data_IF_757707503139
#
_entry.id   IF_757707503139
#
_cell.length_a   1.000
_cell.length_b   1.000
_cell.length_c   1.000
_cell.angle_alpha   90.00
_cell.angle_beta   90.00
_cell.angle_gamma   90.00
#
_symmetry.space_group_name_H-M   'P 1'
#
loop_
_entity.id
_entity.type
_entity.pdbx_description
1 polymer ?
#
# COMPACT_ATOMS: atom_id res chain seq x y z
N UNK A 1 17.93 -31.76 -21.14
CA UNK A 1 17.43 -30.04 -21.06
C UNK A 1 16.79 -29.44 -20.08
N UNK A 2 17.17 -29.19 -19.48
CA UNK A 2 16.42 -27.91 -18.08
C UNK A 2 16.12 -26.74 -18.87
N UNK A 3 14.85 -26.48 -19.20
CA UNK A 3 14.20 -25.39 -19.21
C UNK A 3 14.01 -24.71 -18.16
N UNK A 4 15.08 -24.10 -17.89
CA UNK A 4 14.78 -22.64 -16.53
C UNK A 4 14.04 -22.04 -17.27
N UNK A 5 12.79 -21.72 -16.90
CA UNK A 5 11.59 -20.91 -16.65
C UNK A 5 12.11 -19.33 -15.79
N UNK A 6 12.11 -18.47 -16.18
CA UNK A 6 12.48 -17.15 -16.04
C UNK A 6 10.82 -16.58 -15.44
N UNK A 7 10.42 -16.78 -14.30
CA UNK A 7 9.01 -15.98 -14.37
C UNK A 7 10.30 -14.41 -13.76
N UNK A 8 9.69 -13.43 -14.98
CA UNK A 8 9.63 -12.39 -15.21
C UNK A 8 8.36 -12.03 -14.63
N UNK A 9 8.12 -11.65 -13.31
CA UNK A 9 6.98 -11.27 -12.60
C UNK A 9 7.98 -9.89 -12.98
N UNK A 10 7.42 -9.14 -13.92
CA UNK A 10 7.14 -7.86 -13.95
C UNK A 10 6.29 -7.58 -12.96
N UNK A 11 6.58 -7.23 -12.01
CA UNK A 11 6.14 -6.41 -10.59
C UNK A 11 6.74 -5.01 -11.67
N UNK A 12 5.26 -4.33 -11.90
CA UNK A 12 5.60 -2.89 -12.27
C UNK A 12 5.92 -2.16 -11.12
N UNK A 13 7.26 -2.21 -10.99
CA UNK A 13 7.85 -1.75 -9.55
C UNK A 13 7.50 -0.16 -10.14
N UNK A 14 6.43 0.28 -9.21
CA UNK A 14 6.42 1.42 -8.90
C UNK A 14 8.04 1.82 -8.04
N UNK A 15 8.96 2.02 -9.47
CA UNK A 15 10.10 2.71 -8.51
C UNK A 15 9.81 4.03 -8.69
N UNK A 16 8.97 4.03 -7.28
CA UNK A 16 8.80 5.12 -6.51
C UNK A 16 8.26 4.70 -5.27
N UNK A 17 9.55 4.44 -4.78
CA UNK A 17 9.11 4.37 -3.20
C UNK A 17 9.86 5.39 -2.90
N UNK A 18 8.72 6.34 -2.60
CA UNK A 18 8.99 8.07 -2.22
C UNK A 18 9.63 7.29 -0.94
N UNK A 19 11.06 7.69 -0.90
CA UNK A 19 11.36 7.22 0.00
C UNK A 19 11.25 8.26 1.42
N UNK A 20 10.10 8.88 1.19
CA UNK A 20 9.92 10.86 1.89
C UNK A 20 8.37 10.42 3.08
N UNK A 21 7.48 8.80 2.24
CA UNK A 21 6.27 8.72 3.43
C UNK A 21 6.86 6.85 4.25
N UNK A 22 6.92 6.53 4.72
CA UNK A 22 6.49 5.58 5.65
C UNK A 22 5.75 5.17 6.57
N UNK A 23 5.23 4.16 6.97
CA UNK A 23 4.15 3.65 8.45
C UNK A 23 4.66 2.70 9.09
N UNK A 24 4.61 2.84 10.26
CA UNK A 24 4.46 1.95 11.35
C UNK A 24 3.30 1.58 12.24
N UNK A 25 2.98 0.76 12.37
CA UNK A 25 3.40 -0.90 11.88
C UNK A 25 3.58 -0.52 10.67
N UNK A 26 4.37 -1.31 9.75
CA UNK A 26 4.02 -1.75 8.71
C UNK A 26 2.79 -2.52 7.55
N UNK A 27 2.17 -3.40 8.92
CA UNK A 27 1.01 -4.05 8.69
C UNK A 27 0.09 -3.67 10.07
N UNK A 28 -0.60 -2.47 10.01
CA UNK A 28 -1.66 -2.37 10.78
C UNK A 28 -2.77 -2.92 10.46
N UNK A 29 -3.44 -2.70 12.09
CA UNK A 29 -4.23 -3.62 12.01
C UNK A 29 -5.78 -2.92 12.57
N UNK A 30 -6.99 -3.14 11.86
CA UNK A 30 -8.19 -2.38 13.16
C UNK A 30 -7.96 -2.45 14.63
N UNK A 31 -8.56 -1.30 15.06
CA UNK A 31 -8.63 -1.16 16.50
C UNK A 31 -6.89 -1.07 16.99
N UNK A 32 -5.87 -1.05 15.77
CA UNK A 32 -4.97 -0.73 16.64
C UNK A 32 -4.64 0.91 15.75
N UNK A 33 -2.95 1.21 16.44
CA UNK A 33 -2.02 2.50 16.09
C UNK A 33 -1.89 2.44 15.16
N UNK A 34 -1.62 3.70 14.28
CA UNK A 34 -1.11 3.30 12.54
C UNK A 34 -0.06 5.16 13.12
N UNK A 35 1.00 4.99 12.79
CA UNK A 35 2.28 6.14 12.78
C UNK A 35 3.08 6.05 11.77
N UNK A 36 2.22 7.84 11.12
CA UNK A 36 2.55 8.11 9.84
C UNK A 36 3.68 9.02 9.42
N UNK A 37 4.73 8.75 8.85
CA UNK A 37 5.65 9.97 8.69
C UNK A 37 5.98 9.97 7.47
N UNK A 38 6.38 11.59 6.97
CA UNK A 38 6.51 12.42 6.10
C UNK A 38 7.24 13.42 6.15
N UNK A 39 8.11 12.89 5.27
CA UNK A 39 9.91 13.86 4.65
C UNK A 39 9.65 14.88 3.76
N UNK A 40 9.01 16.43 4.27
CA UNK A 40 9.29 17.71 3.58
C UNK A 40 10.16 17.73 2.40
N UNK A 41 11.25 17.23 2.75
CA UNK A 41 12.26 17.91 2.00
C UNK A 41 12.61 17.35 1.15
N UNK A 42 12.04 15.78 0.60
CA UNK A 42 12.06 15.06 -0.15
C UNK A 42 10.31 14.65 -1.02
N UNK A 43 9.63 15.13 -0.04
CA UNK A 43 7.94 15.35 -0.80
C UNK A 43 7.64 16.10 -1.58
N UNK A 44 6.38 15.88 -2.15
CA UNK A 44 6.09 17.73 -3.07
C UNK A 44 5.86 18.75 -2.32
N UNK A 45 6.07 18.50 -1.35
CA UNK A 45 5.38 19.94 -0.41
C UNK A 45 6.67 20.78 -0.13
N UNK A 46 7.99 21.06 -1.15
CA UNK A 46 9.16 21.51 -0.71
C UNK A 46 8.78 22.94 -0.18
N UNK A 47 8.41 23.41 -0.37
CA UNK A 47 7.89 25.21 0.57
C UNK A 47 6.75 25.08 1.70
N UNK A 48 6.42 24.28 2.16
CA UNK A 48 5.42 23.89 2.98
C UNK A 48 5.49 25.35 4.50
N UNK A 49 4.43 25.65 4.12
CA UNK A 49 4.13 26.46 5.87
C UNK A 49 3.62 25.67 6.74
N UNK A 50 4.21 25.80 7.69
CA UNK A 50 4.45 24.57 9.37
C UNK A 50 3.34 25.48 10.31
N UNK A 51 3.08 24.09 10.76
CA UNK A 51 3.08 22.65 10.83
C UNK A 51 2.49 22.32 9.05
N UNK A 52 2.74 21.24 9.12
CA UNK A 52 2.42 20.62 8.13
C UNK A 52 1.33 19.31 8.57
N UNK A 53 0.48 18.92 7.78
CA UNK A 53 -0.86 18.44 8.25
C UNK A 53 -1.16 16.81 7.24
N UNK A 54 -1.28 15.70 7.64
CA UNK A 54 -1.80 14.20 7.08
C UNK A 54 -3.09 14.87 7.15
N UNK A 55 -3.76 14.80 5.81
CA UNK A 55 -5.67 14.72 5.82
C UNK A 55 -6.21 13.42 5.27
N UNK A 56 -6.71 12.83 6.23
CA UNK A 56 -6.88 11.34 6.58
C UNK A 56 -8.27 11.03 6.85
N UNK A 57 -8.53 9.96 5.85
CA UNK A 57 -9.96 9.60 6.02
C UNK A 57 -9.43 8.08 6.15
N UNK A 58 -11.04 7.35 6.52
CA UNK A 58 -10.96 5.60 6.36
C UNK A 58 -11.97 5.22 5.03
N UNK A 59 -11.74 4.09 4.37
CA UNK A 59 -13.01 3.55 3.41
C UNK A 59 -13.29 4.40 2.32
N UNK A 60 -12.23 4.99 1.99
CA UNK A 60 -12.80 5.41 0.89
C UNK A 60 -13.26 7.04 1.09
N UNK A 61 -12.22 7.66 2.17
CA UNK A 61 -12.44 9.45 2.28
C UNK A 61 -13.79 9.58 3.28
N UNK A 62 -14.10 8.55 4.08
CA UNK A 62 -15.10 8.62 5.18
C UNK A 62 -14.06 9.01 6.65
N UNK A 63 -14.98 9.94 7.00
CA UNK A 63 -14.47 10.40 8.48
C UNK A 63 -12.65 11.57 8.54
N UNK A 64 -13.16 12.13 7.38
CA UNK A 64 -12.10 13.06 6.76
C UNK A 64 -11.85 14.24 7.72
N UNK A 65 -10.43 14.12 8.37
CA UNK A 65 -9.92 15.77 8.56
C UNK A 65 -8.55 15.63 8.48
N UNK A 66 -7.99 16.96 9.46
CA UNK A 66 -6.73 17.63 8.74
C UNK A 66 -6.49 17.76 9.91
N UNK A 67 -5.47 16.53 10.60
CA UNK A 67 -4.55 16.33 11.34
C UNK A 67 -3.02 16.71 11.54
N UNK A 68 -3.03 18.05 12.05
CA UNK A 68 -1.25 18.58 12.56
C UNK A 68 -0.38 17.72 12.89
N UNK A 69 0.68 17.19 12.02
CA UNK A 69 1.96 16.63 12.13
C UNK A 69 2.93 17.20 12.90
N UNK A 70 3.95 16.28 13.93
CA UNK A 70 4.66 16.57 14.73
C UNK A 70 6.07 16.50 14.14
N UNK A 71 6.79 17.41 14.35
CA UNK A 71 8.30 17.25 13.86
C UNK A 71 9.26 15.86 14.45
N UNK A 72 9.87 14.98 13.46
CA UNK A 72 10.09 13.57 13.96
C UNK A 72 11.74 13.97 13.88
N UNK A 73 12.40 14.48 14.50
CA UNK A 73 14.29 14.41 14.64
C UNK A 73 14.69 13.36 14.23
N UNK A 74 14.08 12.29 14.87
CA UNK A 74 14.38 10.58 15.03
C UNK A 74 15.01 10.14 13.94
N UNK A 75 14.25 10.86 12.83
CA UNK A 75 13.74 10.52 11.31
C UNK A 75 15.07 10.87 10.56
N UNK A 76 15.41 12.13 10.76
CA UNK A 76 16.52 12.81 10.32
C UNK A 76 15.89 14.38 10.18
N UNK A 77 16.32 15.15 9.50
CA UNK A 77 16.11 16.65 8.90
C UNK A 77 14.76 16.63 8.14
N UNK A 78 13.86 17.20 7.91
CA UNK A 78 12.31 17.30 7.60
C UNK A 78 11.71 15.96 7.71
N UNK A 79 11.43 15.28 8.36
CA UNK A 79 10.43 14.02 8.92
C UNK A 79 9.60 15.16 10.20
N UNK A 80 8.13 14.50 9.65
CA UNK A 80 7.13 14.72 10.36
C UNK A 80 6.34 13.55 10.55
N UNK A 81 5.40 13.28 11.49
CA UNK A 81 5.02 12.42 12.38
C UNK A 81 3.49 12.30 12.48
N UNK A 82 2.60 11.98 12.25
CA UNK A 82 1.25 11.52 12.97
C UNK A 82 1.03 10.08 13.65
N UNK A 83 -0.26 10.39 14.53
CA UNK A 83 -0.47 8.69 14.93
C UNK A 83 -1.43 8.93 14.97
N UNK A 84 -2.11 7.99 14.64
CA UNK A 84 -3.93 7.52 14.20
C UNK A 84 -4.42 6.37 14.97
N UNK A 85 -5.04 6.48 15.50
CA UNK A 85 -6.32 5.31 15.97
C UNK A 85 -7.36 4.98 15.15
N UNK A 86 -6.64 3.77 14.77
CA UNK A 86 -7.81 3.28 13.62
C UNK A 86 -8.68 3.02 14.08
N UNK A 87 -9.86 2.78 13.75
CA UNK A 87 -11.68 2.68 14.01
C UNK A 87 -11.44 0.84 13.91
N UNK A 88 -12.16 0.54 14.87
CA UNK A 88 -11.90 -1.29 14.79
C UNK A 88 -12.77 -2.13 13.60
N UNK A 89 -13.65 -1.10 12.93
CA UNK A 89 -14.44 -1.68 11.26
C UNK A 89 -14.19 -0.94 10.07
N UNK A 90 -12.58 -0.56 10.42
CA UNK A 90 -12.31 0.28 9.27
C UNK A 90 -11.34 -0.76 8.35
N UNK A 91 -11.37 -0.76 6.98
CA UNK A 91 -11.11 -2.06 5.93
C UNK A 91 -9.77 -1.28 5.28
N UNK A 92 -9.58 0.15 5.18
CA UNK A 92 -8.31 1.20 4.47
C UNK A 92 -8.45 2.65 5.17
N UNK A 93 -7.36 2.80 4.98
CA UNK A 93 -6.61 3.97 5.37
C UNK A 93 -6.32 5.07 4.49
N UNK A 94 -6.96 6.15 4.11
CA UNK A 94 -7.05 6.52 2.60
C UNK A 94 -6.13 8.52 3.07
N UNK A 95 -4.61 8.43 2.99
CA UNK A 95 -4.56 9.99 3.22
C UNK A 95 -3.85 10.88 2.26
N UNK A 96 -3.39 11.56 2.37
CA UNK A 96 -2.45 12.58 1.61
C UNK A 96 -1.90 13.79 2.32
N UNK A 97 -1.20 14.53 2.13
CA UNK A 97 -0.03 15.66 2.91
C UNK A 97 -0.89 17.21 2.54
N UNK A 98 -0.55 18.11 3.36
CA UNK A 98 -1.22 19.31 3.10
C UNK A 98 0.02 20.47 4.27
N UNK A 99 -0.46 21.61 3.58
CA UNK A 99 0.55 22.73 4.27
C UNK A 99 -0.92 23.66 4.69
N UNK A 100 -2.16 23.29 4.82
CA UNK A 100 -3.43 23.91 4.22
C UNK A 100 -3.54 25.43 3.61
N UNK A 101 -2.45 25.63 3.15
CA UNK A 101 -2.79 26.64 1.77
C UNK A 101 -2.58 26.50 0.13
N UNK A 102 -3.38 25.55 0.32
CA UNK A 102 -3.49 24.75 -1.47
C UNK A 102 -2.30 24.26 -1.71
N UNK A 103 -1.66 23.79 -0.77
CA UNK A 103 -0.08 22.97 -1.33
C UNK A 103 -0.60 21.65 -0.82
N UNK A 104 -0.73 20.36 -1.88
CA UNK A 104 -1.07 19.30 -1.78
C UNK A 104 0.43 18.19 -2.39
N UNK A 105 0.69 17.23 -1.57
CA UNK A 105 1.06 15.68 -1.59
C UNK A 105 0.29 14.91 -1.80
N UNK A 106 -0.36 14.61 -2.70
CA UNK A 106 -0.82 13.47 -3.07
C UNK A 106 0.12 12.34 -4.17
N UNK A 107 0.85 11.55 -3.41
CA UNK A 107 1.81 10.68 -3.96
C UNK A 107 2.56 11.37 -5.36
N UNK A 108 3.16 12.14 -4.65
CA UNK A 108 3.84 13.49 -5.78
C UNK A 108 3.46 13.73 -7.00
N UNK A 109 1.94 14.18 -6.95
CA UNK A 109 1.41 15.17 -7.32
C UNK A 109 0.66 14.30 -8.52
N UNK A 110 0.43 12.76 -8.66
CA UNK A 110 -0.09 12.16 -9.79
C UNK A 110 -1.63 11.96 -9.75
N UNK A 111 -2.12 11.92 -8.55
CA UNK A 111 -3.53 12.04 -7.75
C UNK A 111 -3.55 10.31 -7.37
N UNK A 112 -3.03 9.91 -7.44
CA UNK A 112 -2.85 8.83 -6.44
C UNK A 112 -2.44 8.64 -5.51
N UNK A 113 -3.67 8.97 -4.12
CA UNK A 113 -3.52 9.05 -2.78
C UNK A 113 -2.87 7.63 -2.08
N UNK A 114 -2.41 7.88 -1.10
CA UNK A 114 -1.89 6.61 0.14
C UNK A 114 -2.96 6.19 0.46
N UNK A 115 -3.24 4.58 0.17
CA UNK A 115 -4.06 3.71 0.61
C UNK A 115 -3.56 2.75 0.95
N UNK A 116 -4.07 2.60 2.42
CA UNK A 116 -3.16 1.10 3.11
C UNK A 116 -4.77 0.39 3.74
N UNK A 117 -4.54 -0.76 2.85
CA UNK A 117 -5.43 -2.67 3.33
C UNK A 117 -5.27 -2.87 4.34
N UNK A 118 -6.46 -2.51 5.36
CA UNK A 118 -6.38 -3.44 6.48
C UNK A 118 -7.16 -5.06 6.57
N UNK A 119 -7.64 -5.29 5.33
CA UNK A 119 -7.90 -6.51 5.50
C UNK A 119 -7.05 -7.51 4.72
N UNK A 120 -6.08 -7.24 4.26
CA UNK A 120 -5.32 -8.28 3.35
C UNK A 120 -3.71 -7.13 3.36
N UNK A 121 -2.80 -8.40 3.51
CA UNK A 121 -1.30 -7.89 3.04
C UNK A 121 -0.65 -8.90 2.49
N UNK A 122 0.46 -8.57 1.89
CA UNK A 122 1.30 -10.13 1.39
C UNK A 122 2.51 -9.40 2.56
N UNK A 123 3.80 -11.00 2.63
CA UNK A 123 4.75 -11.09 3.50
C UNK A 123 5.46 -11.45 2.75
N UNK A 124 7.04 -11.22 2.49
CA UNK A 124 7.19 -9.87 2.92
C UNK A 124 7.01 -8.84 1.62
N UNK A 125 6.82 -7.39 2.22
CA UNK A 125 5.87 -6.47 1.71
C UNK A 125 6.97 -6.41 0.75
N UNK A 126 7.98 -6.74 0.63
CA UNK A 126 8.56 -6.29 -1.17
C UNK A 126 9.53 -7.29 -1.85
N UNK A 127 8.32 -8.30 -2.26
CA UNK A 127 9.27 -9.71 -2.45
C UNK A 127 9.96 -9.37 -3.83
N UNK A 128 10.89 -10.36 -3.44
CA UNK A 128 11.88 -10.42 -4.83
C UNK A 128 11.63 -11.31 -5.71
N UNK A 129 12.27 -11.20 -7.01
CA UNK A 129 11.45 -12.17 -8.32
C UNK A 129 11.82 -13.25 -7.91
N UNK A 130 12.84 -14.12 -7.13
CA UNK A 130 12.94 -15.42 -6.81
C UNK A 130 12.48 -15.65 -5.31
N UNK A 131 11.69 -14.89 -4.78
CA UNK A 131 11.09 -15.12 -3.39
C UNK A 131 9.93 -15.64 -3.14
N UNK A 132 9.42 -16.53 -2.48
CA UNK A 132 8.20 -16.70 -2.04
C UNK A 132 7.59 -15.50 -1.19
N UNK A 133 6.12 -15.81 -1.81
CA UNK A 133 5.31 -14.71 -0.41
C UNK A 133 3.89 -15.29 -0.08
N UNK A 134 3.90 -14.77 0.70
CA UNK A 134 2.22 -15.06 1.49
C UNK A 134 1.56 -14.04 1.31
N UNK A 135 0.13 -14.03 1.24
CA UNK A 135 -0.70 -13.66 0.60
C UNK A 135 -2.05 -13.51 2.34
N UNK A 136 -1.75 -12.56 2.94
CA UNK A 136 -2.76 -12.94 4.43
C UNK A 136 -4.01 -11.93 4.00
N UNK A 137 -4.74 -12.64 5.01
CA UNK A 137 -6.18 -12.21 4.84
C UNK A 137 -6.75 -12.01 6.46
N UNK A 138 -7.05 -10.66 6.16
CA UNK A 138 -7.00 -10.44 7.97
C UNK A 138 -9.03 -10.30 7.97
N UNK A 139 -9.75 -10.77 9.22
CA UNK A 139 -10.81 -10.86 9.36
C UNK A 139 -11.69 -11.33 8.49
N UNK A 140 -11.74 -12.53 7.98
CA UNK A 140 -12.43 -12.93 6.91
C UNK A 140 -13.25 -14.06 7.64
N UNK A 141 -14.43 -14.32 8.03
CA UNK A 141 -15.16 -14.87 8.57
C UNK A 141 -15.65 -16.23 7.52
N UNK A 142 -15.69 -15.84 6.22
CA UNK A 142 -16.44 -16.49 5.45
C UNK A 142 -15.27 -17.42 4.10
N UNK A 143 -13.86 -16.91 4.38
CA UNK A 143 -12.96 -17.70 3.21
C UNK A 143 -13.03 -16.42 2.01
N UNK A 144 -12.08 -16.54 1.08
CA UNK A 144 -11.95 -15.44 0.41
C UNK A 144 -11.43 -16.04 -1.16
N UNK A 145 -11.35 -15.30 -2.26
CA UNK A 145 -10.54 -15.97 -3.55
C UNK A 145 -10.22 -14.47 -3.83
N UNK A 146 -8.29 -15.05 -4.19
CA UNK A 146 -7.81 -14.37 -5.34
C UNK A 146 -7.67 -14.24 -6.10
N UNK A 147 -7.91 -13.07 -7.13
CA UNK A 147 -8.15 -12.95 -8.11
C UNK A 147 -6.87 -12.62 -8.81
N UNK A 148 -6.40 -13.05 -9.47
CA UNK A 148 -4.90 -13.04 -10.34
C UNK A 148 -4.24 -13.39 -11.24
N UNK A 149 -3.69 -12.59 -12.40
CA UNK A 149 -2.99 -12.88 -13.28
C UNK A 149 -1.38 -12.63 -13.15
N UNK A 150 -0.98 -12.99 -14.42
CA UNK A 150 0.57 -12.22 -14.91
C UNK A 150 0.97 -11.32 -15.98
N UNK A 151 1.48 -10.60 -15.69
CA UNK A 151 1.73 -9.24 -16.96
C UNK A 151 2.89 -9.80 -17.58
N UNK A 152 2.65 -10.59 -18.87
CA UNK A 152 3.75 -10.53 -20.07
C UNK A 152 3.91 -9.54 -20.61
N UNK A 153 3.80 -8.46 -20.22
CA UNK A 153 4.22 -7.02 -20.92
C UNK A 153 3.53 -7.16 -22.02
N UNK A 154 2.70 -7.89 -22.79
CA UNK A 154 1.69 -7.86 -23.83
C UNK A 154 -0.18 -7.73 -23.50
N UNK A 155 0.49 -7.28 -22.20
CA UNK A 155 -1.25 -7.67 -21.06
C UNK A 155 -1.88 -8.82 -20.07
N UNK A 156 -2.85 -8.74 -19.42
CA UNK A 156 -2.44 -9.38 -18.49
C UNK A 156 -2.82 -11.02 -19.32
N UNK A 157 -1.93 -12.31 -18.79
CA UNK A 157 -2.22 -13.12 -19.25
C UNK A 157 -2.40 -14.36 -17.87
N UNK A 158 -3.32 -15.39 -18.50
CA UNK A 158 -3.17 -16.62 -17.38
C UNK A 158 -2.13 -17.24 -16.96
N UNK A 159 -1.50 -17.41 -15.68
CA UNK A 159 -0.82 -18.14 -15.12
C UNK A 159 -0.47 -19.50 -15.58
N UNK A 160 0.36 -20.20 -15.63
CA UNK A 160 0.81 -21.73 -16.16
C UNK A 160 0.04 -22.31 -14.83
N UNK A 161 -1.09 -23.24 -15.03
CA UNK A 161 -1.39 -24.03 -14.23
C UNK A 161 -0.94 -25.05 -13.12
N UNK A 162 0.48 -25.39 -14.12
CA UNK A 162 1.10 -26.22 -12.54
C UNK A 162 1.27 -25.51 -11.83
N UNK A 163 1.03 -23.96 -11.38
CA UNK A 163 1.29 -22.96 -10.14
C UNK A 163 -0.32 -22.34 -9.59
N UNK A 164 -0.81 -23.41 -10.13
CA UNK A 164 -2.25 -23.03 -9.11
C UNK A 164 -2.37 -23.41 -8.24
N UNK A 165 -2.99 -22.78 -7.07
CA UNK A 165 -3.34 -23.57 -5.76
C UNK A 165 -4.62 -24.26 -5.71
N UNK A 166 -4.65 -25.29 -5.42
CA UNK A 166 -5.43 -26.45 -5.04
C UNK A 166 -6.91 -25.83 -5.48
N UNK A 167 -7.77 -26.36 -6.07
CA UNK A 167 -8.97 -25.43 -6.03
C UNK A 167 -9.09 -24.13 -7.40
N UNK A 168 -7.74 -23.85 -7.68
CA UNK A 168 -8.68 -22.74 -8.62
C UNK A 168 -8.72 -22.91 -10.19
N UNK A 169 -9.59 -22.22 -10.73
CA UNK A 169 -10.54 -22.13 -11.87
C UNK A 169 -10.17 -20.98 -12.68
N UNK A 170 -10.50 -20.94 -13.88
CA UNK A 170 -10.64 -19.61 -14.45
C UNK A 170 -12.01 -19.16 -15.08
N UNK A 171 -12.22 -17.87 -14.68
CA UNK A 171 -13.62 -17.09 -15.10
C UNK A 171 -13.10 -15.60 -15.46
N UNK A 172 -13.83 -15.70 -16.74
CA UNK A 172 -13.39 -14.15 -17.39
C UNK A 172 -11.74 -14.19 -17.89
N UNK A 173 -10.75 -14.99 -18.28
CA UNK A 173 -9.69 -14.67 -18.61
C UNK A 173 -8.97 -14.75 -17.50
N UNK A 174 -8.96 -14.55 -15.65
CA UNK A 174 -8.36 -14.71 -14.84
C UNK A 174 -8.37 -16.05 -14.15
N UNK A 175 -7.23 -16.21 -13.11
CA UNK A 175 -7.51 -17.12 -12.36
C UNK A 175 -7.95 -16.60 -11.13
N UNK A 176 -9.07 -17.56 -10.61
CA UNK A 176 -9.41 -17.64 -9.34
C UNK A 176 -8.97 -18.74 -8.17
N UNK A 177 -8.29 -17.98 -7.56
CA UNK A 177 -7.81 -19.25 -6.11
C UNK A 177 -8.66 -18.84 -5.09
N UNK A 178 -9.05 -20.21 -4.50
CA UNK A 178 -10.14 -20.13 -3.18
C UNK A 178 -8.47 -19.55 -1.86
N UNK A 179 -8.91 -19.14 -0.90
CA UNK A 179 -8.09 -18.82 0.32
C UNK A 179 -8.81 -19.56 1.68
#
# INVERSE_FOLDING_TARGET
>A
MKTRLYIICLLLLNIGLSNYVFWEPEIPVPGGEITIYYNTIEGSLPNATFPVYVHLGNDGWQDVDDYAMSYSPVNGVGWWKYTHQIPDDAETIDFVFTDLNDNWDNNGGIGIDWHISLNYYWSPFNPTPNESFDIVLNNIDQGGSLVWTVDSGNGHEQPISDYWPEGSYVENGVVISPL
#
